data_IF_219616891215
#
_entry.id   IF_219616891215
#
_cell.length_a   1.000
_cell.length_b   1.000
_cell.length_c   1.000
_cell.angle_alpha   90.00
_cell.angle_beta   90.00
_cell.angle_gamma   90.00
#
_symmetry.space_group_name_H-M   'P 1'
#
loop_
_entity.id
_entity.type
_entity.pdbx_description
1 polymer ?
#
# COMPACT_ATOMS: atom_id res chain seq x y z
N UNK A 1 -17.14 -5.23 -11.55
CA UNK A 1 -16.54 -4.63 -13.04
C UNK A 1 -17.53 -3.31 -12.98
N UNK A 2 -16.94 -2.07 -12.64
CA UNK A 2 -18.11 -0.97 -12.70
C UNK A 2 -17.34 0.01 -13.97
N UNK A 3 -18.42 0.33 -14.94
CA UNK A 3 -18.61 0.75 -15.92
C UNK A 3 -18.85 2.41 -15.38
N UNK A 4 -18.33 3.11 -15.42
CA UNK A 4 -18.71 4.73 -15.13
C UNK A 4 -18.49 5.44 -16.63
N UNK A 5 -19.58 5.98 -16.43
CA UNK A 5 -19.99 6.83 -18.28
C UNK A 5 -19.77 8.54 -17.58
N UNK A 6 -18.90 9.64 -17.35
CA UNK A 6 -18.58 10.47 -17.76
C UNK A 6 -18.58 11.97 -18.66
N UNK A 7 -19.17 12.34 -19.39
CA UNK A 7 -19.18 13.16 -20.30
C UNK A 7 -18.63 13.94 -20.50
N UNK A 8 -18.12 15.35 -18.99
CA UNK A 8 -16.99 15.57 -19.28
C UNK A 8 -15.75 15.80 -19.65
N UNK A 9 -15.14 14.32 -19.35
CA UNK A 9 -14.24 13.64 -19.70
C UNK A 9 -13.76 13.52 -20.49
N UNK A 10 -14.34 13.39 -22.37
CA UNK A 10 -14.19 13.10 -23.32
C UNK A 10 -13.14 14.08 -24.35
N UNK A 11 -12.83 15.20 -23.85
CA UNK A 11 -11.75 16.16 -24.58
C UNK A 11 -10.35 15.86 -23.67
N UNK A 12 -10.68 15.96 -22.37
CA UNK A 12 -9.51 15.37 -21.13
C UNK A 12 -8.98 13.37 -21.75
N UNK A 13 -9.75 12.87 -21.68
CA UNK A 13 -9.58 11.65 -22.43
C UNK A 13 -8.73 11.48 -23.95
N UNK A 14 -9.27 12.20 -24.58
CA UNK A 14 -8.53 12.55 -26.14
C UNK A 14 -6.93 12.95 -26.09
N UNK A 15 -6.98 14.14 -25.07
CA UNK A 15 -5.75 14.66 -24.62
C UNK A 15 -5.01 13.32 -24.06
N UNK A 16 -5.63 12.98 -23.37
CA UNK A 16 -4.55 11.58 -22.67
C UNK A 16 -4.51 10.44 -23.26
N UNK A 17 -5.44 10.33 -24.36
CA UNK A 17 -5.46 9.16 -25.19
C UNK A 17 -3.79 9.87 -26.12
N UNK A 18 -3.84 10.86 -26.43
CA UNK A 18 -2.39 12.01 -27.56
C UNK A 18 -1.13 11.79 -26.48
N UNK A 19 -1.07 11.59 -25.20
CA UNK A 19 0.12 11.78 -24.64
C UNK A 19 0.91 10.59 -24.29
N UNK A 20 2.32 10.28 -24.75
CA UNK A 20 3.23 9.34 -25.11
C UNK A 20 2.84 8.39 -23.52
N UNK A 21 2.43 7.08 -23.24
CA UNK A 21 2.34 6.01 -22.62
C UNK A 21 2.97 6.31 -21.05
N UNK A 22 4.38 6.87 -21.37
CA UNK A 22 5.17 6.84 -20.16
C UNK A 22 4.19 8.14 -19.23
N UNK A 23 3.53 9.02 -19.33
CA UNK A 23 2.92 10.69 -19.14
C UNK A 23 2.20 9.98 -18.74
N UNK A 24 0.78 9.12 -19.20
CA UNK A 24 -0.32 8.75 -18.84
C UNK A 24 -0.02 7.99 -17.15
N UNK A 25 0.92 6.62 -17.43
CA UNK A 25 1.40 5.99 -16.58
C UNK A 25 1.63 6.64 -15.15
N UNK A 26 2.66 8.28 -15.09
CA UNK A 26 2.78 9.13 -14.53
C UNK A 26 1.57 9.64 -13.49
N UNK A 27 0.54 10.00 -14.59
CA UNK A 27 -0.94 10.50 -14.00
C UNK A 27 -1.42 9.89 -13.37
N UNK A 28 -1.84 8.65 -13.54
CA UNK A 28 -2.21 7.44 -13.43
C UNK A 28 -2.09 7.01 -11.50
N UNK A 29 -0.63 6.88 -12.08
CA UNK A 29 -0.06 6.77 -10.63
C UNK A 29 -0.10 7.66 -9.45
N UNK A 30 0.30 8.96 -9.83
CA UNK A 30 0.14 10.31 -9.12
C UNK A 30 -1.57 10.27 -8.78
N UNK A 31 -2.60 9.86 -9.61
CA UNK A 31 -4.01 9.99 -8.67
C UNK A 31 -4.20 8.63 -7.88
N UNK A 32 -4.12 7.50 -8.21
CA UNK A 32 -3.86 6.50 -7.64
C UNK A 32 -3.11 6.68 -6.34
N UNK A 33 -2.44 7.33 -6.05
CA UNK A 33 -1.36 7.29 -4.94
C UNK A 33 -2.25 8.09 -4.25
N UNK A 34 -2.69 9.68 -4.68
CA UNK A 34 -3.70 10.70 -4.46
C UNK A 34 -4.69 9.87 -3.65
N UNK A 35 -5.63 9.45 -4.20
CA UNK A 35 -7.06 8.92 -3.98
C UNK A 35 -6.75 8.03 -2.99
N UNK A 36 -5.81 6.97 -2.51
CA UNK A 36 -5.22 6.12 -1.76
C UNK A 36 -4.65 7.09 -0.13
N UNK A 37 -4.56 8.11 -0.32
CA UNK A 37 -3.74 8.58 1.14
C UNK A 37 -4.96 8.14 2.14
N UNK A 38 -6.06 8.51 2.16
CA UNK A 38 -7.17 8.52 3.21
C UNK A 38 -7.24 7.09 3.72
N UNK A 39 -6.89 6.31 2.92
CA UNK A 39 -6.78 4.55 2.98
C UNK A 39 -6.00 4.17 4.29
N UNK A 40 -4.20 4.73 3.36
CA UNK A 40 -2.90 4.89 4.21
C UNK A 40 -3.22 5.60 5.64
N UNK A 41 -3.88 6.50 5.80
CA UNK A 41 -4.28 7.82 7.37
C UNK A 41 -4.94 6.50 8.26
N UNK A 42 -5.96 6.05 7.72
CA UNK A 42 -6.75 5.06 8.45
C UNK A 42 -6.25 3.94 8.36
N UNK A 43 -5.20 3.33 7.96
CA UNK A 43 -4.44 1.95 7.82
C UNK A 43 -3.60 2.61 9.06
N UNK A 44 -3.56 3.53 9.26
CA UNK A 44 -1.85 4.01 10.10
C UNK A 44 -2.47 4.62 11.27
N UNK A 45 -3.51 4.70 11.51
CA UNK A 45 -4.85 5.13 12.79
C UNK A 45 -4.77 3.69 13.87
N UNK A 46 -5.32 2.29 12.81
CA UNK A 46 -5.69 1.38 13.13
C UNK A 46 -4.66 0.17 13.49
N UNK A 47 -3.25 0.36 13.03
CA UNK A 47 -2.46 -0.45 13.27
C UNK A 47 -1.82 -0.69 14.59
N UNK A 48 -1.66 -1.34 15.44
CA UNK A 48 -1.34 -1.51 16.53
C UNK A 48 0.31 -0.59 16.78
N UNK A 49 0.50 -0.10 17.76
CA UNK A 49 1.48 0.13 18.24
C UNK A 49 2.27 -0.09 19.45
N UNK A 50 3.58 -1.07 19.06
CA UNK A 50 4.43 -1.26 20.39
C UNK A 50 5.63 -0.52 20.17
N UNK A 51 6.68 -0.44 18.90
CA UNK A 51 7.64 0.71 18.62
C UNK A 51 6.98 1.57 17.51
N UNK A 52 6.09 1.14 16.91
CA UNK A 52 5.64 2.49 15.48
C UNK A 52 6.42 1.92 14.70
N UNK A 53 7.18 1.51 14.35
CA UNK A 53 8.13 0.70 13.04
C UNK A 53 6.92 0.33 12.33
N UNK A 54 5.92 -0.52 12.43
CA UNK A 54 5.01 -0.91 11.33
C UNK A 54 4.33 0.50 11.17
N UNK A 55 3.64 1.25 11.85
CA UNK A 55 3.07 2.40 11.90
C UNK A 55 3.74 3.39 10.41
N UNK A 56 5.28 3.49 10.66
CA UNK A 56 6.09 3.94 9.49
C UNK A 56 6.23 3.66 8.55
N UNK A 57 6.53 2.14 8.47
CA UNK A 57 6.56 1.10 7.19
C UNK A 57 5.25 1.35 6.34
N UNK A 58 4.02 1.15 6.79
CA UNK A 58 2.35 1.39 5.75
C UNK A 58 2.75 2.54 4.37
N UNK A 59 2.73 1.73 3.33
CA UNK A 59 3.23 3.01 2.24
C UNK A 59 2.07 1.99 0.95
N UNK A 60 1.84 3.17 0.37
CA UNK A 60 1.03 2.67 -0.81
C UNK A 60 2.22 2.45 -2.01
N UNK A 61 1.97 1.29 -2.23
CA UNK A 61 3.48 1.13 -3.14
C UNK A 61 2.70 0.41 -4.46
N UNK A 62 3.30 0.75 -5.69
CA UNK A 62 2.77 0.09 -7.08
C UNK A 62 3.52 -1.40 -7.38
N UNK A 63 2.60 -2.06 -7.57
CA UNK A 63 2.40 -3.37 -8.40
C UNK A 63 3.35 -3.56 -9.39
N UNK A 64 4.34 -4.04 -9.85
CA UNK A 64 5.53 -3.52 -10.92
C UNK A 64 4.80 -5.12 -11.60
N UNK A 65 3.59 -4.96 -13.06
CA UNK A 65 3.23 -5.91 -13.45
C UNK A 65 4.25 -5.52 -15.25
N UNK A 66 5.07 -6.88 -15.81
CA UNK A 66 5.26 -6.16 -17.12
C UNK A 66 4.83 -6.68 -18.01
N UNK A 67 3.38 -7.28 -17.60
CA UNK A 67 2.64 -7.83 -19.16
C UNK A 67 1.43 -6.99 -19.16
N UNK A 68 1.22 -5.91 -17.96
CA UNK A 68 -0.12 -5.56 -17.88
C UNK A 68 0.03 -4.14 -19.23
N UNK A 69 -0.99 -3.79 -19.72
CA UNK A 69 -1.15 -2.76 -21.02
C UNK A 69 -0.34 -1.34 -20.11
N UNK A 70 -0.08 -0.70 -21.11
CA UNK A 70 0.84 0.90 -20.62
C UNK A 70 -0.12 2.03 -20.18
N UNK A 71 -1.60 1.47 -20.20
CA UNK A 71 -2.88 2.07 -19.48
C UNK A 71 -3.19 1.53 -18.10
N UNK A 72 -2.80 0.10 -17.76
CA UNK A 72 -2.88 0.05 -16.93
C UNK A 72 -1.71 -0.15 -15.09
N UNK A 73 -2.16 0.08 -13.92
CA UNK A 73 -1.82 0.83 -12.92
C UNK A 73 -2.26 0.41 -11.44
N UNK A 74 -1.62 -0.18 -10.98
CA UNK A 74 -2.00 -1.12 -9.66
C UNK A 74 -0.84 -0.49 -8.59
N UNK A 75 -1.91 -0.11 -7.58
CA UNK A 75 -1.64 -0.12 -6.86
C UNK A 75 -1.98 -0.78 -5.27
N UNK A 76 -1.38 -0.80 -3.84
CA UNK A 76 -1.66 -0.93 -2.92
C UNK A 76 -1.10 -0.31 -1.75
N UNK A 77 -2.00 -0.39 -0.31
CA UNK A 77 -1.58 -0.02 0.90
C UNK A 77 -1.03 -1.20 1.72
N UNK A 78 0.23 -1.25 1.86
CA UNK A 78 0.67 -2.31 2.41
C UNK A 78 1.98 -2.00 3.63
N UNK A 79 2.27 -2.97 4.41
CA UNK A 79 3.65 -2.86 5.10
C UNK A 79 4.94 -2.97 3.86
N UNK A 80 5.99 -2.48 3.87
CA UNK A 80 7.27 -2.25 2.71
C UNK A 80 8.33 -2.79 4.05
N UNK A 81 8.76 -3.51 3.66
CA UNK A 81 10.50 -3.84 4.50
C UNK A 81 11.14 -2.51 4.91
N UNK A 82 12.05 -2.37 5.37
CA UNK A 82 13.17 -1.52 5.94
C UNK A 82 14.26 -2.17 5.21
N UNK A 83 14.90 -0.88 4.18
CA UNK A 83 16.26 -0.87 2.99
C UNK A 83 17.47 -0.94 4.11
N UNK A 84 18.37 -1.82 4.71
CA UNK A 84 19.35 -1.32 5.37
C UNK A 84 20.56 -1.93 4.60
N UNK A 85 21.25 -1.15 4.26
CA UNK A 85 22.97 -1.35 3.11
C UNK A 85 23.35 -2.61 3.59
N UNK A 86 22.90 -2.94 4.33
CA UNK A 86 24.25 -4.49 4.87
C UNK A 86 23.42 -5.58 4.55
N UNK A 87 22.33 -5.74 4.59
CA UNK A 87 21.10 -7.38 4.42
C UNK A 87 20.25 -6.80 4.09
N UNK A 88 19.85 -7.50 2.86
CA UNK A 88 18.59 -7.10 2.08
C UNK A 88 17.30 -6.84 2.63
N UNK A 89 16.84 -5.96 2.96
CA UNK A 89 15.14 -5.84 3.27
C UNK A 89 15.00 -6.62 4.48
N UNK A 90 14.77 -5.79 5.91
CA UNK A 90 14.36 -6.38 6.74
C UNK A 90 12.84 -6.26 6.69
N UNK A 91 12.61 -7.43 6.87
CA UNK A 91 11.05 -7.43 6.95
C UNK A 91 10.45 -7.34 8.10
N UNK A 92 9.31 -6.65 8.25
CA UNK A 92 8.36 -6.49 9.12
C UNK A 92 7.46 -7.79 9.48
N UNK A 93 8.10 -8.76 9.34
CA UNK A 93 7.29 -10.06 9.08
C UNK A 93 5.62 -10.08 9.64
N UNK A 94 6.05 -9.19 11.04
CA UNK A 94 4.82 -9.22 11.87
C UNK A 94 3.71 -8.44 10.91
N UNK A 95 3.76 -7.86 10.44
CA UNK A 95 2.68 -6.67 9.79
C UNK A 95 1.14 -8.17 9.23
N UNK A 96 1.81 -9.11 8.85
CA UNK A 96 0.73 -10.36 7.81
C UNK A 96 0.25 -11.16 9.72
N UNK A 97 1.48 -11.13 10.56
CA UNK A 97 1.19 -11.93 11.52
C UNK A 97 0.19 -11.05 12.75
N UNK A 98 -0.07 -9.99 12.89
CA UNK A 98 -0.55 -9.07 13.06
C UNK A 98 -2.60 -8.49 12.49
N UNK A 99 -2.18 -8.86 11.30
CA UNK A 99 -3.45 -8.39 10.85
C UNK A 99 -4.47 -9.58 10.46
N UNK A 100 -3.52 -11.25 10.20
CA UNK A 100 -4.30 -12.22 10.27
C UNK A 100 -4.34 -13.08 11.43
N UNK A 101 -2.98 -12.30 12.55
CA UNK A 101 -3.18 -13.29 13.68
C UNK A 101 -2.82 -14.68 13.85
N UNK A 102 -2.11 -15.58 14.32
CA UNK A 102 -1.22 -16.44 14.48
C UNK A 102 -1.87 -17.74 14.95
N UNK A 103 -1.75 -19.13 15.08
CA UNK A 103 -2.34 -20.41 15.80
C UNK A 103 -2.28 -19.54 17.74
N UNK A 104 -3.04 -20.42 18.09
CA UNK A 104 -3.07 -20.23 19.65
C UNK A 104 -3.34 -21.60 20.34
N UNK A 105 -2.32 -22.34 20.68
CA UNK A 105 -1.37 -21.93 20.92
C UNK A 105 0.12 -21.97 19.77
N UNK A 106 0.75 -20.99 19.57
CA UNK A 106 2.17 -21.29 18.41
C UNK A 106 2.74 -22.74 18.76
N UNK A 107 2.62 -23.18 18.09
CA UNK A 107 3.88 -24.90 17.67
C UNK A 107 4.84 -24.34 16.75
N UNK A 108 5.82 -24.87 17.05
CA UNK A 108 7.10 -25.38 16.00
C UNK A 108 6.79 -26.09 14.85
N UNK A 109 7.08 -25.66 13.98
CA UNK A 109 6.63 -27.20 12.52
C UNK A 109 7.34 -28.49 13.04
N UNK A 110 6.33 -29.44 12.67
CA UNK A 110 6.87 -31.25 13.00
C UNK A 110 7.70 -31.59 14.18
N UNK A 111 6.59 -30.61 15.59
CA UNK A 111 7.09 -31.01 16.79
C UNK A 111 8.14 -30.51 17.42
N UNK A 112 9.08 -29.77 16.65
CA UNK A 112 10.37 -28.57 17.07
C UNK A 112 10.02 -28.08 17.68
N UNK A 113 10.87 -27.75 18.70
CA UNK A 113 11.17 -25.96 19.78
C UNK A 113 11.19 -24.54 18.73
N UNK A 114 10.21 -23.66 19.64
CA UNK A 114 10.28 -22.66 19.00
C UNK A 114 11.88 -22.11 19.50
N UNK A 115 12.47 -20.95 18.64
CA UNK A 115 13.35 -20.85 19.52
C UNK A 115 13.53 -19.30 19.69
N UNK A 116 13.67 -18.53 20.76
CA UNK A 116 13.79 -17.19 20.69
C UNK A 116 14.99 -16.32 21.71
N UNK A 117 15.36 -15.05 21.24
CA UNK A 117 16.53 -14.76 21.70
C UNK A 117 15.83 -13.67 22.96
N UNK A 118 16.50 -13.87 24.37
CA UNK A 118 15.86 -13.07 25.81
C UNK A 118 16.57 -11.91 25.21
N UNK A 119 16.62 -10.85 26.55
CA UNK A 119 17.46 -9.46 26.39
C UNK A 119 19.17 -9.41 26.27
N UNK A 120 19.14 -10.87 27.13
CA UNK A 120 21.26 -11.09 27.50
C UNK A 120 21.87 -11.76 26.12
N UNK A 121 20.93 -11.62 24.71
CA UNK A 121 21.45 -12.60 23.97
C UNK A 121 21.32 -14.06 23.46
N UNK A 122 20.82 -14.33 24.73
CA UNK A 122 20.66 -16.24 24.86
C UNK A 122 19.65 -16.85 24.06
N UNK A 123 19.63 -17.90 23.29
CA UNK A 123 18.50 -18.92 23.13
C UNK A 123 17.95 -19.60 24.04
N UNK A 124 16.53 -18.97 23.99
CA UNK A 124 15.26 -19.85 24.96
C UNK A 124 14.29 -20.74 23.87
N UNK A 125 14.71 -22.12 24.09
CA UNK A 125 13.70 -22.97 23.40
C UNK A 125 12.68 -23.33 24.48
N UNK A 126 11.45 -23.33 23.20
CA UNK A 126 9.84 -23.35 24.23
C UNK A 126 9.23 -24.19 23.02
N UNK A 127 8.17 -25.46 23.57
CA UNK A 127 7.52 -26.19 22.68
C UNK A 127 6.49 -25.13 22.07
N UNK A 128 5.71 -24.58 23.28
CA UNK A 128 4.61 -23.66 22.50
C UNK A 128 5.07 -22.33 22.77
N UNK A 129 4.47 -21.07 22.31
CA UNK A 129 4.16 -19.88 23.16
C UNK A 129 2.54 -19.31 22.33
N UNK A 130 1.73 -18.39 23.30
CA UNK A 130 0.61 -18.05 23.02
C UNK A 130 0.55 -17.55 21.36
N UNK A 131 -0.51 -17.44 20.71
CA UNK A 131 -0.80 -16.68 19.81
C UNK A 131 -1.05 -15.58 19.79
N UNK A 132 -1.13 -14.67 18.70
CA UNK A 132 -1.35 -13.43 18.39
C UNK A 132 -2.67 -13.37 17.51
N UNK A 133 -3.86 -12.67 18.46
CA UNK A 133 -5.35 -12.57 18.22
C UNK A 133 -5.32 -11.65 16.49
N UNK A 134 -6.28 -11.82 15.87
CA UNK A 134 -6.34 -11.10 14.08
C UNK A 134 -6.31 -9.84 14.95
N UNK A 135 -6.24 -8.81 14.03
CA UNK A 135 -6.12 -7.08 14.09
C UNK A 135 -6.51 -6.34 12.95
N UNK A 136 -7.40 -6.69 11.49
CA UNK A 136 -7.14 -6.47 10.39
C UNK A 136 -7.07 -5.05 10.20
N UNK A 137 -6.67 -4.36 10.49
CA UNK A 137 -6.14 -2.68 10.42
C UNK A 137 -5.88 -2.11 8.53
N UNK A 138 -5.45 -3.49 8.04
CA UNK A 138 -6.11 -2.96 6.31
C UNK A 138 -7.39 -3.63 6.04
N UNK A 139 -8.01 -4.53 6.08
CA UNK A 139 -9.31 -4.26 5.94
C UNK A 139 -10.27 -3.15 6.95
N UNK A 140 -10.43 -3.13 7.54
CA UNK A 140 -10.75 -2.13 8.49
C UNK A 140 -10.62 -0.90 7.34
N UNK A 141 -9.30 -0.48 7.41
CA UNK A 141 -8.79 1.04 6.40
C UNK A 141 -9.26 1.07 4.88
N UNK A 142 -9.57 -0.64 4.42
CA UNK A 142 -10.16 -0.42 3.00
C UNK A 142 -11.89 -0.39 3.41
N UNK A 143 -12.34 -1.02 4.16
CA UNK A 143 -13.79 -1.32 4.17
C UNK A 143 -14.19 0.33 4.60
N UNK A 144 -13.59 1.26 4.89
CA UNK A 144 -14.39 2.63 5.61
C UNK A 144 -13.49 3.44 4.71
N UNK A 145 -12.80 3.31 3.60
CA UNK A 145 -12.23 4.10 3.28
C UNK A 145 -12.31 3.76 1.27
N UNK A 146 -12.83 2.67 0.70
CA UNK A 146 -13.09 2.55 -0.30
C UNK A 146 -13.93 3.52 -1.29
N UNK A 147 -14.95 3.50 -0.48
CA UNK A 147 -15.98 4.39 -1.65
C UNK A 147 -15.35 5.71 -1.61
N UNK A 148 -14.81 6.46 -0.87
CA UNK A 148 -13.73 7.37 -0.60
C UNK A 148 -12.73 7.69 -1.44
N UNK A 149 -12.05 6.77 -1.53
CA UNK A 149 -11.17 6.53 -2.11
C UNK A 149 -11.37 6.62 -4.41
N UNK A 150 -12.46 5.59 -4.10
CA UNK A 150 -12.86 5.58 -5.44
C UNK A 150 -13.32 7.21 -6.15
N UNK A 151 -14.49 7.66 -5.24
CA UNK A 151 -14.67 9.00 -5.34
C UNK A 151 -13.99 9.94 -5.59
N UNK A 152 -12.46 10.43 -4.66
CA UNK A 152 -11.71 11.19 -5.16
C UNK A 152 -11.12 11.18 -6.22
N UNK A 153 -10.62 9.88 -7.06
CA UNK A 153 -9.46 9.23 -7.87
C UNK A 153 -10.39 10.40 -9.12
N UNK A 154 -11.52 10.60 -9.29
CA UNK A 154 -11.29 11.83 -10.59
C UNK A 154 -10.48 13.08 -10.58
N UNK A 155 -10.70 13.81 -9.07
CA UNK A 155 -10.35 14.97 -8.75
C UNK A 155 -8.39 14.71 -8.55
N UNK A 156 -8.25 13.81 -7.97
CA UNK A 156 -6.52 13.77 -7.92
C UNK A 156 -6.35 13.57 -9.55
N UNK A 157 -6.94 12.72 -10.18
CA UNK A 157 -6.39 12.41 -11.72
C UNK A 157 -6.48 14.46 -12.36
N UNK A 158 -7.94 14.48 -12.35
CA UNK A 158 -7.43 16.45 -12.72
C UNK A 158 -6.83 17.07 -12.09
N UNK A 159 -6.14 17.03 -11.23
CA UNK A 159 -5.37 17.56 -10.25
C UNK A 159 -3.32 17.13 -10.74
N UNK A 160 -3.46 15.92 -10.91
CA UNK A 160 -2.60 14.96 -11.56
C UNK A 160 -2.09 15.70 -13.21
N UNK A 161 -3.25 15.62 -14.16
CA UNK A 161 -3.21 16.55 -15.56
C UNK A 161 -2.84 17.94 -15.19
N UNK A 162 -3.42 18.63 -14.39
CA UNK A 162 -2.85 20.30 -14.33
C UNK A 162 -1.59 20.50 -14.06
N UNK A 163 -1.07 19.75 -12.73
CA UNK A 163 -0.09 20.00 -12.23
C UNK A 163 1.12 19.17 -13.37
N UNK A 164 0.98 18.31 -14.22
CA UNK A 164 1.77 18.21 -15.40
C UNK A 164 1.22 19.23 -16.32
N UNK A 165 0.15 19.66 -17.02
CA UNK A 165 0.68 21.08 -17.71
C UNK A 165 1.05 21.61 -17.63
N UNK A 166 0.75 22.28 -16.19
CA UNK A 166 1.73 23.20 -15.62
C UNK A 166 2.93 23.43 -15.84
N UNK A 167 3.87 22.12 -15.42
CA UNK A 167 5.00 22.13 -15.51
C UNK A 167 5.56 21.74 -16.72
N UNK A 168 5.09 21.49 -17.50
CA UNK A 168 5.52 20.66 -18.78
C UNK A 168 5.33 22.00 -20.37
N UNK A 169 4.26 22.62 -20.07
CA UNK A 169 3.46 23.53 -21.01
C UNK A 169 3.79 24.99 -20.39
N UNK A 170 4.43 25.83 -21.63
CA UNK A 170 4.39 27.73 -20.92
C UNK A 170 2.91 27.91 -21.58
N UNK A 171 2.36 28.69 -20.00
CA UNK A 171 0.96 29.57 -20.87
C UNK A 171 1.19 30.27 -22.41
N UNK A 172 0.24 29.86 -23.03
CA UNK A 172 0.47 30.66 -24.29
C UNK A 172 -0.20 31.94 -23.75
N UNK A 173 0.32 33.38 -23.92
CA UNK A 173 0.12 34.33 -23.69
C UNK A 173 -0.57 34.52 -25.16
#
# INVERSE_FOLDING_TARGET
>A
MLKIKVDGYEQAKKILDDLPNNMQKRMLLTALRGSAKPMLQSARSKVPVKSGKLKKMLRVVRFKDRNASKSEVSVAVKPVFDRTKKKGAINQYYGKFIHEGTADPRKGKKGKFLVFENQQGEKVFVKSVKGIKPKPFLEQAYTENSERTVANFGDELAKAVENFVSKNFKPIK
#
